data_IF_122797522763
#
_entry.id   IF_122797522763
#
_cell.length_a   1.000
_cell.length_b   1.000
_cell.length_c   1.000
_cell.angle_alpha   90.00
_cell.angle_beta   90.00
_cell.angle_gamma   90.00
#
_symmetry.space_group_name_H-M   'P 1'
#
loop_
_entity.id
_entity.type
_entity.pdbx_description
1 polymer ?
#
# COMPACT_ATOMS: atom_id res chain seq x y z
N UNK A 1 83.69 30.75 -5.63
CA UNK A 1 84.24 32.05 -3.38
C UNK A 1 82.98 31.65 -2.58
N UNK A 2 83.37 31.52 -1.33
CA UNK A 2 82.57 31.07 -0.23
C UNK A 2 81.32 30.56 -0.02
N UNK A 3 80.92 29.35 0.69
CA UNK A 3 80.76 29.63 1.67
C UNK A 3 80.11 30.35 2.77
N UNK A 4 78.78 30.27 3.48
CA UNK A 4 78.09 28.40 4.05
C UNK A 4 77.05 28.43 3.55
N UNK A 5 75.65 28.04 4.58
CA UNK A 5 75.93 27.59 6.18
C UNK A 5 74.65 26.68 6.01
N UNK A 6 74.61 26.05 6.84
CA UNK A 6 74.72 25.46 7.89
C UNK A 6 73.84 25.68 9.62
N UNK A 7 73.68 25.01 9.84
CA UNK A 7 73.02 23.76 10.89
C UNK A 7 71.60 23.67 11.27
N UNK A 8 70.78 22.86 11.44
CA UNK A 8 70.92 21.30 12.31
C UNK A 8 70.69 20.90 12.91
N UNK A 9 69.94 19.44 13.66
CA UNK A 9 70.03 18.99 14.77
C UNK A 9 68.00 18.87 15.63
N UNK A 10 67.65 18.63 15.76
CA UNK A 10 68.26 17.01 16.70
C UNK A 10 67.59 17.99 18.47
N UNK A 11 66.49 16.70 19.00
CA UNK A 11 66.07 15.28 19.04
C UNK A 11 64.88 15.13 20.75
N UNK A 12 64.06 14.75 20.74
CA UNK A 12 63.41 14.35 21.76
C UNK A 12 63.42 14.77 23.01
N UNK A 13 61.88 14.78 23.48
CA UNK A 13 61.93 14.28 24.81
C UNK A 13 60.28 13.93 25.52
N UNK A 14 60.22 12.77 26.19
CA UNK A 14 59.20 12.68 26.83
C UNK A 14 59.16 12.68 28.41
N UNK A 15 58.29 13.70 28.99
CA UNK A 15 57.76 13.77 30.22
C UNK A 15 56.77 14.17 30.71
N UNK A 16 56.47 13.45 31.70
CA UNK A 16 55.02 13.51 32.64
C UNK A 16 55.24 14.86 33.42
N UNK A 17 54.64 15.11 34.24
CA UNK A 17 54.02 16.01 35.59
C UNK A 17 53.40 17.19 35.45
N UNK A 18 52.25 17.63 36.36
CA UNK A 18 51.92 19.16 36.47
C UNK A 18 50.41 19.36 36.78
N UNK A 19 49.66 19.21 37.24
CA UNK A 19 48.36 19.66 37.07
C UNK A 19 48.17 21.13 37.62
N UNK A 20 47.32 21.37 37.19
CA UNK A 20 46.13 22.84 38.13
C UNK A 20 44.75 22.98 37.10
N UNK A 21 43.99 22.93 37.91
CA UNK A 21 42.19 22.64 37.26
C UNK A 21 41.88 24.41 36.33
N UNK A 22 40.62 24.15 36.83
CA UNK A 22 39.32 23.20 36.48
C UNK A 22 38.07 23.87 36.08
N UNK A 23 37.20 23.01 36.22
CA UNK A 23 35.93 23.22 36.62
C UNK A 23 35.36 24.05 34.89
N UNK A 24 34.02 24.37 34.24
CA UNK A 24 33.06 22.55 34.37
C UNK A 24 32.21 23.62 33.19
N UNK A 25 30.87 22.19 32.49
CA UNK A 25 30.21 22.95 31.33
C UNK A 25 29.33 21.34 31.18
N UNK A 26 28.53 20.59 31.75
CA UNK A 26 27.43 19.60 31.55
C UNK A 26 26.23 20.15 31.06
N UNK A 27 25.83 19.98 29.45
CA UNK A 27 24.50 20.12 29.13
C UNK A 27 23.53 18.57 29.17
N UNK A 28 23.23 18.32 30.23
CA UNK A 28 22.30 17.12 30.17
C UNK A 28 21.00 17.94 30.67
N UNK A 29 19.83 18.20 30.61
CA UNK A 29 18.34 18.84 30.42
C UNK A 29 17.86 17.38 31.06
N UNK A 30 17.42 17.04 31.93
CA UNK A 30 16.91 16.07 32.65
C UNK A 30 15.65 16.78 33.07
N UNK A 31 14.58 16.66 32.33
CA UNK A 31 12.84 16.64 32.61
C UNK A 31 12.65 16.25 33.70
N UNK A 32 12.50 17.17 34.87
CA UNK A 32 11.66 16.94 36.28
C UNK A 32 10.42 17.02 35.97
N UNK A 33 9.57 16.03 36.17
CA UNK A 33 7.98 16.59 36.82
C UNK A 33 8.00 17.39 38.04
N UNK A 34 6.98 18.39 38.05
CA UNK A 34 6.91 18.92 39.71
C UNK A 34 5.79 18.21 40.11
N UNK A 35 6.35 17.51 41.20
CA UNK A 35 5.84 17.18 42.57
C UNK A 35 4.76 18.06 42.64
N UNK A 36 3.45 18.01 42.89
CA UNK A 36 2.64 18.86 43.74
C UNK A 36 1.75 18.61 44.69
N UNK A 37 2.21 18.88 45.62
CA UNK A 37 0.96 18.35 47.04
C UNK A 37 -0.18 18.89 46.82
N UNK A 38 -1.11 18.16 47.07
CA UNK A 38 -2.71 18.44 47.13
C UNK A 38 -3.50 17.11 47.74
N UNK A 39 -3.81 17.53 49.26
CA UNK A 39 -3.90 16.30 50.60
C UNK A 39 -5.40 16.25 49.72
N UNK A 40 -6.47 15.33 50.50
CA UNK A 40 -7.77 14.81 49.87
C UNK A 40 -8.25 14.57 48.16
N UNK A 41 -9.14 13.20 48.43
CA UNK A 41 -10.07 12.76 47.53
C UNK A 41 -9.34 12.42 46.07
N UNK A 42 -9.49 10.71 46.48
CA UNK A 42 -9.19 9.83 45.00
C UNK A 42 -9.99 9.84 44.66
N UNK A 43 -9.89 10.12 42.66
CA UNK A 43 -10.71 9.97 41.82
C UNK A 43 -10.60 8.44 41.64
N UNK A 44 -11.42 7.86 41.01
CA UNK A 44 -11.78 6.39 40.79
C UNK A 44 -11.19 6.18 39.40
N UNK A 45 -9.67 5.29 38.95
CA UNK A 45 -9.25 4.90 37.95
C UNK A 45 -10.34 4.75 36.81
N UNK A 46 -10.78 5.28 36.09
CA UNK A 46 -11.96 4.51 34.82
C UNK A 46 -11.05 3.31 34.14
N UNK A 47 -11.35 2.68 34.17
CA UNK A 47 -11.00 1.26 33.95
C UNK A 47 -10.56 1.20 32.15
N UNK A 48 -9.22 1.13 31.96
CA UNK A 48 -8.72 0.64 30.67
C UNK A 48 -10.08 -0.38 29.96
N UNK A 49 -10.81 0.37 28.89
CA UNK A 49 -11.80 0.05 28.25
C UNK A 49 -11.02 -0.94 26.83
N UNK A 50 -11.14 -2.06 27.14
CA UNK A 50 -10.59 -3.14 26.75
C UNK A 50 -11.44 -3.13 25.17
N UNK A 51 -10.84 -2.83 24.05
CA UNK A 51 -11.38 -2.87 22.66
C UNK A 51 -11.23 -4.01 22.24
N UNK A 52 -11.75 -5.54 23.18
CA UNK A 52 -12.10 -6.59 22.37
C UNK A 52 -13.56 -6.92 21.81
N UNK A 53 -13.39 -6.08 20.80
CA UNK A 53 -15.25 -6.24 20.34
C UNK A 53 -14.82 -5.00 18.65
N UNK A 54 -13.83 -5.29 18.27
CA UNK A 54 -14.02 -5.13 16.43
C UNK A 54 -13.68 -6.02 15.49
N UNK A 55 -14.38 -7.25 15.40
CA UNK A 55 -13.76 -8.50 14.43
C UNK A 55 -15.17 -8.42 14.55
N UNK A 56 -15.43 -8.18 13.12
CA UNK A 56 -15.81 -8.38 11.75
C UNK A 56 -15.87 -6.82 10.87
N UNK A 57 -16.57 -7.11 9.79
CA UNK A 57 -16.55 -6.05 8.31
C UNK A 57 -15.03 -5.22 8.35
N UNK A 58 -13.70 -6.20 8.22
CA UNK A 58 -12.81 -5.91 7.66
C UNK A 58 -12.54 -7.33 6.55
N UNK A 59 -11.31 -7.60 5.42
CA UNK A 59 -11.66 -8.38 4.54
C UNK A 59 -12.31 -9.12 3.88
N UNK A 60 -13.98 -8.35 3.56
CA UNK A 60 -14.58 -9.06 2.29
C UNK A 60 -14.06 -8.61 1.24
N UNK A 61 -13.18 -7.97 0.79
CA UNK A 61 -12.56 -7.57 -0.26
C UNK A 61 -11.36 -8.75 -0.65
N UNK A 62 -10.96 -9.34 0.57
CA UNK A 62 -9.69 -10.22 0.71
C UNK A 62 -10.17 -11.46 0.48
N UNK A 63 -11.53 -11.55 1.18
CA UNK A 63 -12.02 -12.92 0.70
C UNK A 63 -12.37 -13.00 -0.63
N UNK A 64 -13.54 -12.32 -1.02
CA UNK A 64 -13.67 -12.45 -2.07
C UNK A 64 -12.32 -12.94 -3.17
N UNK A 65 -11.36 -12.43 -3.41
CA UNK A 65 -10.42 -12.78 -4.06
C UNK A 65 -9.60 -13.84 -3.55
N UNK A 66 -9.54 -14.31 -2.67
CA UNK A 66 -9.24 -15.50 -1.68
C UNK A 66 -9.80 -16.58 -2.53
N UNK A 67 -11.32 -16.65 -2.56
CA UNK A 67 -11.97 -17.45 -3.49
C UNK A 67 -11.70 -17.66 -4.27
N UNK A 68 -11.39 -16.72 -5.59
CA UNK A 68 -11.13 -16.63 -6.92
C UNK A 68 -10.00 -17.51 -7.15
N UNK A 69 -8.80 -17.46 -6.43
CA UNK A 69 -7.62 -18.40 -6.26
C UNK A 69 -7.40 -19.60 -6.14
N UNK A 70 -8.51 -20.38 -5.69
CA UNK A 70 -8.82 -21.84 -5.59
C UNK A 70 -9.49 -22.30 -6.84
N UNK A 71 -10.24 -21.70 -7.40
CA UNK A 71 -10.68 -21.98 -8.89
C UNK A 71 -9.90 -22.64 -10.15
N UNK A 72 -8.55 -22.06 -10.00
CA UNK A 72 -7.34 -22.53 -11.33
C UNK A 72 -6.21 -23.57 -10.45
N UNK A 73 -6.89 -24.08 -9.30
CA UNK A 73 -5.94 -25.18 -8.79
C UNK A 73 -5.87 -26.43 -9.34
N UNK A 74 -5.36 -26.56 -10.36
CA UNK A 74 -4.77 -28.18 -10.83
C UNK A 74 -4.04 -28.84 -10.10
N UNK A 75 -3.95 -30.10 -9.80
CA UNK A 75 -3.76 -30.80 -8.63
C UNK A 75 -1.74 -31.04 -8.85
N UNK A 76 -0.54 -30.70 -7.91
CA UNK A 76 0.33 -30.72 -8.20
C UNK A 76 1.06 -30.80 -6.35
N UNK A 77 1.31 -31.51 -6.19
CA UNK A 77 1.50 -31.66 -4.90
C UNK A 77 3.64 -32.42 -4.86
N UNK A 78 4.16 -31.62 -4.70
CA UNK A 78 5.80 -32.36 -4.61
C UNK A 78 6.16 -31.16 -3.65
N UNK A 79 6.73 -31.68 -2.48
CA UNK A 79 7.46 -31.14 -1.29
C UNK A 79 8.87 -30.99 -1.30
N UNK A 80 9.68 -30.39 -1.69
CA UNK A 80 10.59 -30.75 -1.48
C UNK A 80 12.27 -29.21 -1.17
N UNK A 81 12.71 -29.29 0.05
CA UNK A 81 13.98 -28.86 0.11
C UNK A 81 14.62 -27.09 -0.14
N UNK A 82 14.77 -26.74 1.09
CA UNK A 82 15.47 -25.49 1.58
C UNK A 82 16.47 -24.98 0.86
N UNK A 83 16.60 -23.76 0.83
CA UNK A 83 17.85 -23.24 0.14
C UNK A 83 18.01 -21.89 0.71
N UNK A 84 18.65 -21.09 1.13
CA UNK A 84 18.61 -19.75 2.22
C UNK A 84 19.27 -19.05 1.73
N UNK A 85 18.65 -18.67 0.22
CA UNK A 85 19.30 -17.88 -0.83
C UNK A 85 18.59 -16.30 -0.11
N UNK A 86 19.30 -15.49 0.66
CA UNK A 86 19.01 -14.06 0.89
C UNK A 86 19.33 -13.24 -0.39
N UNK A 87 18.28 -13.22 -1.03
CA UNK A 87 17.95 -12.57 -2.21
C UNK A 87 17.96 -10.99 -1.72
N UNK A 88 19.02 -10.35 -2.40
CA UNK A 88 19.07 -8.50 -2.26
C UNK A 88 18.17 -8.15 -2.82
N UNK A 89 16.98 -7.73 -2.48
CA UNK A 89 15.81 -6.82 -2.46
C UNK A 89 16.45 -5.49 -2.65
N UNK A 90 16.85 -5.14 -3.64
CA UNK A 90 16.80 -3.82 -4.29
C UNK A 90 15.77 -2.64 -3.92
N UNK A 91 15.75 -1.70 -3.60
CA UNK A 91 14.65 -0.38 -3.37
C UNK A 91 14.24 -0.03 -4.52
N UNK A 92 13.28 -0.17 -5.16
CA UNK A 92 12.43 0.41 -6.00
C UNK A 92 12.74 1.62 -6.79
N UNK A 93 13.30 1.98 -7.48
CA UNK A 93 14.22 3.26 -7.94
C UNK A 93 13.25 3.99 -8.91
N UNK A 94 13.43 5.48 -8.60
CA UNK A 94 11.99 6.49 -8.94
C UNK A 94 12.76 6.40 -10.57
N UNK A 95 11.81 5.72 -11.31
CA UNK A 95 12.72 5.59 -12.50
C UNK A 95 12.23 6.75 -13.62
N UNK A 96 12.10 7.95 -13.13
CA UNK A 96 12.39 9.28 -13.69
C UNK A 96 11.13 9.45 -15.34
N UNK A 97 11.07 8.53 -15.62
CA UNK A 97 10.47 8.60 -16.82
C UNK A 97 9.16 9.58 -17.20
N UNK A 98 8.54 9.61 -18.32
CA UNK A 98 7.53 10.20 -18.60
C UNK A 98 5.96 9.08 -18.28
N UNK A 99 5.20 10.20 -17.33
CA UNK A 99 3.81 10.26 -17.61
C UNK A 99 3.52 9.02 -18.49
N UNK A 100 2.42 7.58 -18.38
CA UNK A 100 1.54 7.29 -19.56
C UNK A 100 0.16 8.24 -19.57
N UNK A 101 0.31 9.12 -20.68
CA UNK A 101 -0.56 9.70 -21.49
C UNK A 101 -1.91 9.09 -22.04
N UNK A 102 -1.25 7.63 -22.49
CA UNK A 102 -2.43 6.79 -23.26
C UNK A 102 -3.61 6.25 -22.43
N UNK A 103 -4.85 6.37 -22.73
CA UNK A 103 -5.79 5.70 -21.83
C UNK A 103 -7.27 5.03 -22.35
N UNK A 104 -7.87 3.74 -22.42
CA UNK A 104 -9.02 3.11 -23.02
C UNK A 104 -10.00 3.34 -21.85
N UNK A 105 -11.12 3.46 -21.99
CA UNK A 105 -12.06 3.05 -20.85
C UNK A 105 -11.85 4.31 -19.53
N UNK A 106 -10.84 5.17 -19.61
CA UNK A 106 -10.78 6.18 -18.44
C UNK A 106 -9.18 5.03 -17.97
N UNK A 107 -8.71 3.90 -18.16
CA UNK A 107 -7.81 2.74 -17.49
C UNK A 107 -6.25 3.24 -18.17
N UNK A 108 -5.65 3.38 -17.68
CA UNK A 108 -4.12 3.66 -18.39
C UNK A 108 -3.79 2.18 -19.22
N UNK A 109 -3.07 2.52 -20.18
CA UNK A 109 -2.96 1.22 -21.28
C UNK A 109 -1.35 1.96 -22.30
N UNK A 110 -0.82 0.96 -22.63
CA UNK A 110 -0.01 1.27 -23.67
C UNK A 110 1.29 1.07 -22.92
N UNK A 111 1.79 0.58 -21.74
CA UNK A 111 2.70 0.64 -21.42
C UNK A 111 4.22 -0.17 -22.09
N UNK A 112 5.08 0.19 -21.16
CA UNK A 112 6.69 0.14 -22.20
C UNK A 112 6.77 -1.53 -22.27
N UNK A 113 7.22 -1.88 -23.35
CA UNK A 113 7.73 -3.45 -23.61
C UNK A 113 8.98 -3.82 -22.40
N UNK A 114 8.96 -3.21 -21.39
CA UNK A 114 10.40 -3.96 -20.24
C UNK A 114 9.81 -3.56 -19.05
N UNK A 115 10.87 -4.52 -18.06
CA UNK A 115 10.25 -4.69 -16.60
C UNK A 115 9.86 -3.38 -15.97
N UNK A 116 10.03 -2.19 -16.13
CA UNK A 116 9.55 -1.08 -15.50
C UNK A 116 7.97 -0.95 -15.75
N UNK A 117 7.78 -1.26 -17.27
CA UNK A 117 6.36 -0.70 -17.99
C UNK A 117 5.57 -1.86 -17.07
N UNK A 118 5.89 -3.14 -16.88
CA UNK A 118 5.35 -4.40 -16.55
C UNK A 118 5.30 -4.16 -14.56
N UNK A 119 5.81 -3.27 -14.37
CA UNK A 119 5.80 -2.78 -13.05
C UNK A 119 4.99 -1.54 -12.70
N UNK A 120 4.55 -0.69 -14.06
CA UNK A 120 3.85 0.40 -14.40
C UNK A 120 2.75 -0.30 -14.49
N UNK A 121 2.52 -1.43 -15.32
CA UNK A 121 0.72 -1.57 -15.78
C UNK A 121 0.73 -2.54 -13.92
N UNK A 122 1.62 -2.96 -13.46
CA UNK A 122 1.11 -3.59 -11.86
C UNK A 122 0.45 -2.72 -11.41
N UNK A 123 0.64 -1.44 -11.26
CA UNK A 123 0.53 -0.17 -10.16
C UNK A 123 -0.51 -0.07 -10.87
N UNK A 124 -0.76 0.18 -11.79
CA UNK A 124 -2.20 0.89 -12.18
C UNK A 124 -3.05 -0.11 -12.55
N UNK A 125 -2.73 -1.16 -12.50
CA UNK A 125 -4.39 -2.38 -12.23
C UNK A 125 -4.74 -2.54 -10.85
N UNK A 126 -3.54 -1.93 -10.14
CA UNK A 126 -4.00 -2.72 -8.94
C UNK A 126 -4.76 -1.20 -8.27
N UNK A 127 -5.08 -0.23 -8.51
CA UNK A 127 -6.23 0.94 -8.07
C UNK A 127 -6.88 0.71 -8.75
N UNK A 128 -7.25 0.32 -10.58
CA UNK A 128 -8.69 0.29 -11.08
C UNK A 128 -9.17 -1.22 -10.51
N UNK A 129 -8.48 -2.40 -10.35
CA UNK A 129 -8.96 -3.37 -9.87
C UNK A 129 -9.63 -3.63 -8.39
N UNK A 130 -9.33 -2.72 -7.32
CA UNK A 130 -9.33 -2.42 -6.26
C UNK A 130 -10.50 -0.86 -6.18
N UNK A 131 -10.92 -0.32 -6.62
CA UNK A 131 -11.94 0.83 -7.09
C UNK A 131 -13.27 0.94 -6.65
N UNK A 132 -14.05 2.18 -6.74
CA UNK A 132 -15.69 1.79 -6.64
C UNK A 132 -16.40 1.03 -7.84
N UNK A 133 -15.67 1.06 -8.99
CA UNK A 133 -15.71 0.86 -10.14
C UNK A 133 -16.10 -0.34 -10.50
N UNK A 134 -15.19 -1.22 -9.94
CA UNK A 134 -15.71 -2.70 -9.86
C UNK A 134 -17.20 -3.29 -9.45
N UNK A 135 -17.08 -2.63 -8.69
CA UNK A 135 -18.87 -3.10 -8.04
C UNK A 135 -19.78 -2.57 -8.93
N UNK A 136 -19.90 -1.69 -10.21
CA UNK A 136 -20.96 -1.09 -11.29
C UNK A 136 -20.83 -2.29 -12.08
N UNK A 137 -21.47 -3.33 -12.35
CA UNK A 137 -21.78 -4.13 -13.29
C UNK A 137 -20.95 -3.91 -14.83
N UNK A 138 -21.95 -2.67 -15.39
CA UNK A 138 -21.32 -2.22 -16.64
C UNK A 138 -19.47 -1.62 -16.80
N UNK A 139 -19.12 -0.55 -15.69
CA UNK A 139 -17.81 -0.73 -15.23
C UNK A 139 -17.13 -1.54 -15.51
N UNK A 140 -17.33 -2.90 -14.16
CA UNK A 140 -16.60 -4.04 -14.57
C UNK A 140 -16.61 -4.94 -15.40
N UNK A 141 -17.43 -4.91 -16.39
CA UNK A 141 -17.57 -5.58 -17.66
C UNK A 141 -15.88 -4.56 -18.18
N UNK A 142 -16.46 -3.21 -18.61
CA UNK A 142 -15.20 -3.05 -19.24
C UNK A 142 -13.92 -2.85 -18.41
N UNK A 143 -13.66 -3.04 -17.36
CA UNK A 143 -12.54 -2.91 -16.26
C UNK A 143 -11.93 -4.40 -16.87
N UNK A 144 -12.63 -5.53 -16.88
CA UNK A 144 -12.17 -6.90 -17.29
C UNK A 144 -11.64 -7.24 -18.75
N UNK A 145 -12.40 -6.93 -19.06
CA UNK A 145 -11.96 -6.64 -21.29
C UNK A 145 -10.67 -6.07 -21.46
N UNK A 146 -10.74 -4.94 -20.59
CA UNK A 146 -9.18 -4.02 -21.04
C UNK A 146 -7.86 -4.21 -19.87
N UNK A 147 -8.32 -4.68 -19.28
CA UNK A 147 -7.13 -5.37 -18.29
C UNK A 147 -6.19 -6.60 -18.24
N UNK A 148 -7.36 -7.49 -18.46
CA UNK A 148 -6.99 -8.87 -18.40
C UNK A 148 -6.78 -9.63 -19.88
N UNK A 149 -5.86 -10.47 -19.78
CA UNK A 149 -5.58 -11.12 -21.40
C UNK A 149 -6.93 -12.22 -21.80
N UNK A 150 -7.48 -11.93 -22.87
CA UNK A 150 -8.81 -12.40 -23.58
C UNK A 150 -9.60 -13.09 -23.51
N UNK A 151 -8.35 -14.45 -23.01
CA UNK A 151 -9.01 -15.86 -22.97
C UNK A 151 -9.26 -16.37 -21.41
N UNK A 152 -9.30 -14.69 -20.82
CA UNK A 152 -9.44 -15.42 -19.34
C UNK A 152 -11.15 -14.05 -18.94
N UNK A 153 -11.05 -13.42 -19.65
CA UNK A 153 -12.63 -11.71 -19.47
C UNK A 153 -13.49 -13.20 -19.01
N UNK A 154 -14.45 -14.16 -19.57
CA UNK A 154 -15.69 -14.58 -19.45
C UNK A 154 -15.40 -15.22 -18.19
N UNK A 155 -14.36 -16.18 -17.68
CA UNK A 155 -14.16 -16.65 -16.69
C UNK A 155 -13.54 -16.03 -15.36
N UNK A 156 -13.47 -14.15 -15.55
CA UNK A 156 -13.67 -13.31 -14.93
C UNK A 156 -14.74 -12.64 -14.59
N UNK A 157 -16.05 -12.52 -15.67
CA UNK A 157 -16.47 -11.65 -15.81
C UNK A 157 -17.76 -12.70 -15.11
N UNK A 158 -18.01 -13.79 -15.27
CA UNK A 158 -18.70 -14.56 -14.48
C UNK A 158 -18.43 -14.93 -12.86
N UNK A 159 -16.77 -14.68 -12.41
CA UNK A 159 -16.37 -15.21 -11.18
C UNK A 159 -16.79 -13.72 -10.36
N UNK A 160 -16.28 -12.57 -10.68
CA UNK A 160 -17.07 -11.10 -10.26
C UNK A 160 -18.15 -10.98 -10.39
N UNK A 161 -19.00 -11.46 -11.24
CA UNK A 161 -20.62 -10.97 -11.37
C UNK A 161 -21.26 -12.10 -9.97
N UNK A 162 -20.35 -12.93 -9.84
CA UNK A 162 -20.80 -13.77 -8.52
C UNK A 162 -20.52 -13.49 -7.47
N UNK A 163 -19.26 -12.74 -7.56
CA UNK A 163 -18.40 -12.37 -6.30
C UNK A 163 -19.56 -11.16 -5.66
N UNK A 164 -19.44 -9.95 -6.55
CA UNK A 164 -20.46 -8.89 -6.91
C UNK A 164 -21.86 -8.98 -7.03
N UNK A 165 -22.48 -9.39 -6.26
CA UNK A 165 -23.78 -10.12 -6.65
C UNK A 165 -24.73 -8.73 -5.63
N UNK A 166 -25.97 -9.05 -6.08
CA UNK A 166 -26.99 -8.07 -5.07
C UNK A 166 -26.75 -7.81 -3.09
N UNK A 167 -26.94 -9.59 -3.30
CA UNK A 167 -26.97 -9.56 -1.74
C UNK A 167 -25.05 -8.94 -0.60
N UNK A 168 -23.96 -9.39 -1.93
CA UNK A 168 -22.81 -7.89 -1.02
C UNK A 168 -23.09 -7.02 -1.55
N UNK A 169 -23.56 -6.25 -2.58
CA UNK A 169 -24.27 -4.64 -2.84
C UNK A 169 -24.40 -4.59 -1.55
N UNK A 170 -25.88 -5.15 -1.05
CA UNK A 170 -26.69 -4.38 -0.23
C UNK A 170 -26.20 -4.44 1.14
N UNK A 171 -25.10 -5.73 1.31
CA UNK A 171 -24.07 -6.05 2.62
C UNK A 171 -23.24 -4.33 3.08
N UNK A 172 -22.84 -4.13 1.88
CA UNK A 172 -22.02 -2.85 1.72
C UNK A 172 -22.83 -1.65 0.89
N UNK A 173 -24.00 -1.23 1.28
CA UNK A 173 -24.73 -0.48 1.63
C UNK A 173 -24.61 0.08 -0.06
N UNK A 174 -24.94 -0.62 -0.88
CA UNK A 174 -24.99 -0.28 -2.32
C UNK A 174 -26.35 -1.00 -3.17
N UNK A 175 -26.82 -0.13 -3.90
CA UNK A 175 -27.90 -1.05 -5.25
C UNK A 175 -27.38 -1.90 -6.19
N UNK A 176 -28.08 -2.64 -6.77
CA UNK A 176 -27.83 -3.57 -7.76
C UNK A 176 -26.93 -2.89 -9.04
N UNK A 177 -26.66 -1.62 -9.07
CA UNK A 177 -26.00 -1.07 -10.00
C UNK A 177 -24.55 -0.60 -10.04
N UNK A 178 -24.30 -0.48 -8.19
CA UNK A 178 -22.87 -0.47 -7.35
C UNK A 178 -23.22 1.32 -6.80
N UNK A 179 -24.17 1.83 -6.87
CA UNK A 179 -24.54 3.37 -6.29
C UNK A 179 -24.79 3.34 -4.87
N UNK A 180 -24.53 4.12 -4.23
CA UNK A 180 -24.80 4.51 -2.90
C UNK A 180 -25.99 5.52 -2.73
N UNK A 181 -26.65 5.30 -1.32
CA UNK A 181 -28.23 5.95 -1.25
C UNK A 181 -27.75 7.78 -1.35
N UNK A 182 -28.83 8.14 -1.68
CA UNK A 182 -28.71 9.89 -1.53
C UNK A 182 -28.25 10.07 -0.52
N UNK A 183 -26.86 11.10 -0.26
CA UNK A 183 -26.85 11.51 0.69
C UNK A 183 -25.31 10.74 1.12
N UNK A 184 -24.98 9.78 0.70
CA UNK A 184 -23.33 9.08 1.15
C UNK A 184 -23.27 8.72 0.08
N UNK A 185 -21.74 8.57 0.23
CA UNK A 185 -20.40 8.98 -0.27
C UNK A 185 -19.76 6.88 -0.36
N UNK A 186 -20.07 6.41 -1.28
CA UNK A 186 -19.74 4.64 -1.03
C UNK A 186 -17.89 5.76 -2.05
N UNK A 187 -16.92 4.60 -0.77
CA UNK A 187 -15.25 5.03 -1.21
C UNK A 187 -15.01 3.44 -1.79
N UNK A 188 -13.65 3.32 -2.17
CA UNK A 188 -12.73 2.64 -2.94
C UNK A 188 -12.14 3.09 -3.50
N UNK A 189 -11.05 3.15 -2.83
CA UNK A 189 -9.14 4.00 -3.67
C UNK A 189 -8.46 3.29 -2.97
N UNK A 190 -7.79 3.18 -3.72
CA UNK A 190 -6.50 2.29 -3.68
C UNK A 190 -5.07 2.94 -4.24
N UNK A 191 -4.27 3.18 -3.09
CA UNK A 191 -3.00 3.82 -3.50
C UNK A 191 -1.88 2.92 -3.36
N UNK A 192 -0.92 2.58 -4.14
CA UNK A 192 -0.05 1.59 -4.52
C UNK A 192 1.64 2.61 -3.98
N UNK A 193 1.91 1.61 -2.82
CA UNK A 193 3.18 2.74 -2.44
C UNK A 193 4.77 2.07 -3.12
N UNK A 194 4.65 1.01 -3.31
CA UNK A 194 5.85 0.40 -4.40
C UNK A 194 5.91 -0.66 -5.04
N UNK A 195 6.64 -0.73 -6.05
CA UNK A 195 6.45 -2.25 -7.23
C UNK A 195 7.36 -3.21 -6.65
N UNK A 196 7.26 -4.42 -6.95
CA UNK A 196 8.78 -4.84 -7.01
C UNK A 196 8.45 -6.48 -7.83
N UNK A 197 9.07 -6.48 -9.15
CA UNK A 197 8.66 -7.78 -10.16
C UNK A 197 9.72 -8.60 -9.80
N UNK A 198 9.35 -10.25 -9.43
CA UNK A 198 9.62 -11.07 -9.11
C UNK A 198 10.40 -12.35 -9.93
N UNK A 199 9.64 -11.73 -11.05
CA UNK A 199 10.08 -12.43 -12.27
C UNK A 199 9.85 -11.99 -13.74
N UNK A 200 10.60 -11.76 -14.47
CA UNK A 200 10.51 -11.00 -15.91
C UNK A 200 11.06 -11.84 -16.74
N UNK A 201 10.26 -11.48 -18.31
CA UNK A 201 10.97 -11.77 -19.57
C UNK A 201 9.96 -11.26 -20.48
N UNK A 202 10.35 -10.91 -21.40
CA UNK A 202 10.19 -9.97 -22.51
C UNK A 202 8.73 -10.71 -23.16
N UNK A 203 7.98 -11.73 -22.08
CA UNK A 203 6.59 -11.73 -22.78
C UNK A 203 5.53 -12.34 -21.33
N UNK A 204 6.22 -12.06 -19.94
CA UNK A 204 5.63 -12.32 -18.88
C UNK A 204 6.28 -11.79 -17.71
N UNK A 205 5.73 -11.02 -16.97
CA UNK A 205 6.12 -10.41 -15.38
C UNK A 205 5.31 -11.25 -14.40
N UNK A 206 6.02 -11.27 -13.34
CA UNK A 206 4.82 -11.74 -11.85
C UNK A 206 6.08 -10.18 -10.94
N UNK A 207 4.63 -9.02 -10.56
CA UNK A 207 4.62 -8.19 -9.99
C UNK A 207 3.82 -8.38 -8.44
N UNK A 208 4.47 -7.74 -7.70
CA UNK A 208 4.10 -7.40 -6.26
C UNK A 208 3.55 -6.37 -6.41
N UNK A 209 2.45 -5.39 -6.10
CA UNK A 209 1.91 -4.45 -5.37
C UNK A 209 1.77 -3.84 -4.36
N UNK A 210 2.80 -3.21 -3.45
CA UNK A 210 2.69 -2.92 -1.82
C UNK A 210 1.54 -1.70 -2.06
N UNK A 211 0.34 -1.74 -1.13
CA UNK A 211 -0.80 -0.82 -1.55
C UNK A 211 -1.19 -0.21 0.00
N UNK A 212 -1.41 0.96 0.32
CA UNK A 212 -2.93 0.89 1.22
C UNK A 212 -4.19 1.77 0.33
N UNK A 213 -5.09 0.76 0.99
CA UNK A 213 -6.59 1.44 0.70
C UNK A 213 -7.27 2.45 1.26
N UNK A 214 -8.51 3.23 0.85
CA UNK A 214 -9.87 3.64 1.49
C UNK A 214 -10.87 3.18 1.54
N UNK A 215 -11.59 2.54 2.36
CA UNK A 215 -12.60 2.35 1.77
C UNK A 215 -13.87 2.04 2.44
N UNK A 216 -15.28 1.74 2.53
CA UNK A 216 -16.34 1.94 3.13
C UNK A 216 -17.26 3.58 2.67
N UNK A 217 -18.11 3.56 3.70
CA UNK A 217 -19.33 4.85 3.13
C UNK A 217 -19.18 5.92 3.90
N UNK A 218 -19.21 7.01 3.12
CA UNK A 218 -19.10 8.17 4.00
C UNK A 218 -20.44 8.44 4.24
N UNK A 219 -21.13 8.25 5.40
CA UNK A 219 -22.78 8.76 5.93
C UNK A 219 -22.89 8.79 7.08
N UNK A 220 -23.72 9.33 8.24
CA UNK A 220 -23.59 9.64 9.30
C UNK A 220 -24.46 8.50 9.83
N UNK A 221 -25.22 7.86 9.61
CA UNK A 221 -26.03 6.82 9.61
C UNK A 221 -25.29 5.51 9.45
N UNK A 222 -23.86 5.39 9.06
CA UNK A 222 -23.61 4.14 8.53
C UNK A 222 -23.05 2.68 9.40
N UNK A 223 -23.08 1.88 9.26
CA UNK A 223 -22.43 0.94 9.89
C UNK A 223 -21.34 -0.05 9.81
N UNK A 224 -20.73 0.81 7.75
CA UNK A 224 -19.43 0.89 7.19
C UNK A 224 -19.20 2.03 7.04
N UNK A 225 -18.21 2.87 8.33
CA UNK A 225 -17.90 4.03 8.20
C UNK A 225 -16.72 4.00 6.95
N UNK A 226 -15.96 5.17 6.72
CA UNK A 226 -14.54 4.98 5.49
C UNK A 226 -13.74 4.47 6.59
N UNK A 227 -12.35 3.71 6.60
CA UNK A 227 -11.40 2.85 6.69
C UNK A 227 -10.34 3.29 5.89
N UNK A 228 -9.43 2.41 6.48
CA UNK A 228 -8.27 2.02 5.32
C UNK A 228 -6.95 1.37 5.70
N UNK A 229 -7.16 0.40 4.48
CA UNK A 229 -6.16 -1.23 5.33
C UNK A 229 -4.74 -0.73 4.65
N UNK A 230 -3.89 -2.02 4.04
CA UNK A 230 -2.80 -2.52 3.72
C UNK A 230 -2.72 -3.49 3.15
N UNK A 231 -2.36 -3.75 2.00
CA UNK A 231 -2.17 -5.14 1.52
C UNK A 231 -1.17 -5.20 0.00
N UNK A 232 -0.85 -6.25 -0.30
CA UNK A 232 0.00 -6.43 -1.01
C UNK A 232 -0.49 -7.50 -2.50
N UNK A 233 -1.13 -7.08 -3.26
CA UNK A 233 -1.69 -7.20 -4.51
C UNK A 233 -0.38 -8.41 -5.58
N UNK A 234 -0.59 -9.32 -5.97
CA UNK A 234 0.41 -9.97 -6.82
C UNK A 234 -0.29 -10.22 -8.20
N UNK A 235 0.02 -9.64 -9.06
CA UNK A 235 -0.48 -9.93 -10.64
C UNK A 235 0.25 -10.33 -11.48
N UNK A 236 -0.01 -11.43 -12.25
CA UNK A 236 0.62 -12.05 -13.21
C UNK A 236 0.34 -11.42 -14.59
N UNK A 237 1.21 -10.76 -15.71
CA UNK A 237 1.17 -10.54 -16.65
C UNK A 237 1.80 -10.68 -17.55
N UNK A 238 0.73 -10.55 -18.86
CA UNK A 238 1.66 -11.29 -20.08
C UNK A 238 1.47 -10.00 -21.06
N UNK A 239 2.40 -9.67 -22.00
CA UNK A 239 2.63 -8.97 -23.25
C UNK A 239 1.94 -9.41 -23.87
N UNK A 240 0.72 -8.61 -24.74
CA UNK A 240 0.05 -9.16 -25.64
C UNK A 240 -0.99 -8.00 -26.36
N UNK A 241 -1.21 -7.81 -27.48
CA UNK A 241 -1.88 -6.89 -28.13
C UNK A 241 -1.03 -5.62 -27.76
N UNK A 242 0.20 -5.47 -27.66
CA UNK A 242 1.53 -4.39 -27.87
C UNK A 242 0.95 -3.39 -26.14
N UNK A 243 0.75 -3.78 -25.51
CA UNK A 243 0.51 -3.91 -24.12
C UNK A 243 0.79 -5.03 -23.13
N UNK A 244 0.87 -4.36 -21.62
CA UNK A 244 0.55 -5.56 -20.15
C UNK A 244 -0.52 -6.10 -20.13
N UNK A 245 -0.85 -7.31 -19.93
CA UNK A 245 -2.02 -7.77 -19.47
C UNK A 245 -1.96 -8.67 -18.65
N UNK A 246 -2.73 -8.46 -17.52
CA UNK A 246 -3.28 -9.59 -16.17
C UNK A 246 -3.65 -10.70 -16.56
N UNK A 247 -2.96 -11.86 -16.67
CA UNK A 247 -3.45 -13.07 -16.65
C UNK A 247 -4.13 -13.78 -15.74
N UNK A 248 -3.92 -13.68 -14.15
CA UNK A 248 -4.31 -13.62 -13.29
C UNK A 248 -3.67 -12.63 -12.44
N UNK A 249 -4.33 -12.34 -10.75
CA UNK A 249 -4.06 -11.68 -9.61
C UNK A 249 -4.84 -12.45 -8.36
N UNK A 250 -3.71 -12.21 -6.74
CA UNK A 250 -4.04 -12.73 -5.77
C UNK A 250 -3.73 -11.26 -4.80
N UNK A 251 -4.18 -11.20 -3.74
CA UNK A 251 -3.77 -10.69 -2.49
C UNK A 251 -3.62 -11.11 -1.32
N UNK A 252 -3.20 -10.36 -0.32
CA UNK A 252 -2.59 -10.86 1.31
C UNK A 252 -2.75 -9.39 1.97
N UNK A 253 -3.34 -9.69 2.51
CA UNK A 253 -3.11 -8.73 4.24
C UNK A 253 -1.46 -8.16 4.28
N UNK A 254 -1.38 -6.80 4.44
CA UNK A 254 -0.15 -6.51 4.84
C UNK A 254 0.57 -6.40 3.68
N UNK A 255 2.27 -6.23 4.16
CA UNK A 255 2.39 -5.97 5.43
C UNK A 255 2.04 -4.32 6.15
N UNK A 256 1.68 -3.78 7.36
CA UNK A 256 0.99 -2.76 7.44
C UNK A 256 2.32 -2.29 8.67
N UNK A 257 2.04 -0.60 8.33
CA UNK A 257 2.95 -0.10 9.47
C UNK A 257 1.80 -0.19 10.38
N UNK A 258 2.57 0.49 11.66
CA UNK A 258 1.75 0.68 13.08
C UNK A 258 0.77 1.81 12.81
N UNK A 259 -0.36 1.51 13.38
CA UNK A 259 -1.44 2.32 12.68
C UNK A 259 -1.34 3.41 14.10
N UNK A 260 -1.32 4.72 13.45
CA UNK A 260 -1.74 5.95 13.92
C UNK A 260 -2.72 6.23 14.47
N UNK A 261 -3.00 7.06 15.55
CA UNK A 261 -4.00 7.13 16.33
C UNK A 261 -4.37 8.80 15.86
N UNK A 262 -5.02 8.96 14.82
CA UNK A 262 -5.44 9.99 13.98
C UNK A 262 -6.77 9.81 14.50
N UNK A 263 -7.36 11.39 14.86
CA UNK A 263 -8.53 12.27 14.77
C UNK A 263 -9.90 11.38 14.08
N UNK A 264 -10.55 11.32 14.35
CA UNK A 264 -11.62 10.67 12.97
C UNK A 264 -12.24 11.61 12.66
N UNK A 265 -12.45 12.20 11.28
CA UNK A 265 -13.02 12.87 10.53
C UNK A 265 -14.57 12.69 10.02
N UNK A 266 -15.30 13.93 9.87
CA UNK A 266 -17.16 13.56 9.73
C UNK A 266 -17.15 13.25 8.24
N UNK A 267 -18.39 12.35 8.49
CA UNK A 267 -18.93 12.35 7.06
C UNK A 267 -18.08 13.12 5.93
N UNK A 268 -18.78 14.23 6.16
CA UNK A 268 -19.11 15.80 5.06
C UNK A 268 -17.59 15.98 4.73
N UNK A 269 -16.50 15.71 5.88
CA UNK A 269 -15.02 16.10 5.71
C UNK A 269 -14.26 15.16 4.54
N UNK A 270 -15.33 13.76 4.35
CA UNK A 270 -14.86 12.54 4.11
C UNK A 270 -15.38 12.83 2.38
N UNK A 271 -16.75 12.82 2.36
CA UNK A 271 -17.26 12.90 1.26
C UNK A 271 -16.62 14.21 0.46
N UNK A 272 -16.66 15.41 0.90
CA UNK A 272 -15.80 16.17 0.15
C UNK A 272 -14.37 15.91 -0.39
N UNK A 273 -13.45 15.57 0.51
CA UNK A 273 -12.59 14.77 0.78
C UNK A 273 -12.87 13.70 -1.02
N UNK A 274 -13.40 13.15 -1.31
CA UNK A 274 -13.75 12.33 -2.27
C UNK A 274 -14.23 12.86 -3.52
N UNK A 275 -14.91 14.05 -3.42
CA UNK A 275 -15.58 14.66 -4.37
C UNK A 275 -14.22 16.23 -4.89
N UNK A 276 -13.25 16.59 -4.42
CA UNK A 276 -12.44 17.44 -4.42
C UNK A 276 -11.06 16.72 -5.03
N UNK A 277 -10.40 15.56 -4.29
CA UNK A 277 -9.18 15.23 -4.27
C UNK A 277 -9.35 14.25 -5.78
N UNK A 278 -9.47 14.26 -6.98
CA UNK A 278 -9.55 13.17 -8.14
C UNK A 278 -9.16 11.90 -7.86
N UNK A 279 -9.87 10.91 -8.23
CA UNK A 279 -8.38 9.18 -7.79
C UNK A 279 -7.14 9.57 -8.80
N UNK A 280 -6.15 8.61 -8.50
CA UNK A 280 -4.80 8.78 -9.14
C UNK A 280 -5.55 8.15 -10.46
N UNK A 281 -5.47 8.49 -11.59
CA UNK A 281 -5.77 8.29 -13.00
C UNK A 281 -4.38 7.68 -13.61
N UNK A 282 -3.09 7.60 -12.87
CA UNK A 282 -1.96 7.14 -12.74
C UNK A 282 -1.62 6.85 -11.39
N UNK A 283 -1.12 5.12 -11.56
CA UNK A 283 0.16 5.13 -10.87
C UNK A 283 1.20 4.98 -10.94
N UNK A 284 2.63 4.95 -10.10
CA UNK A 284 3.71 4.77 -10.23
C UNK A 284 4.52 3.47 -9.41
#
# INVERSE_FOLDING_TARGET
>A
MSLGDEHGYESSRTGDDGAYGGYAGTGQTRTRLPEGDAPYGGAPRRPRSSSRSLVTIVGVVVLLIAAIAFANRGGGDTDTGSGDAKTETAPTAASGERPITTKTGGIPSGFAHDEQGAESAAANYSVVLVSADILKPVRRSEIVQQVFVAEKVADLENSLNKAYNANFLADVGLDENGNAPSGSTYVSRTMPVGTKATSYSDSTATVEVWCTGVFGTASEDTTSPVTSDWFTMTLKLRWTDDDWKVESFAQKEGPAPVNGDNKVSTADEISKAVEEYGGFTYAR
#
